data_IF_311900950768
#
_entry.id   IF_311900950768
#
_cell.length_a   1.000
_cell.length_b   1.000
_cell.length_c   1.000
_cell.angle_alpha   90.00
_cell.angle_beta   90.00
_cell.angle_gamma   90.00
#
_symmetry.space_group_name_H-M   'P 1'
#
loop_
_entity.id
_entity.type
_entity.pdbx_description
1 polymer ?
#
# COMPACT_ATOMS: atom_id res chain seq x y z
N UNK A 1 -16.68 76.31 -5.57
CA UNK A 1 -17.12 77.42 -6.87
C UNK A 1 -16.43 76.65 -8.30
N UNK A 2 -17.41 76.66 -9.00
CA UNK A 2 -17.13 76.03 -10.21
C UNK A 2 -16.77 77.08 -11.19
N UNK A 3 -15.98 77.58 -11.84
CA UNK A 3 -15.85 78.53 -12.95
C UNK A 3 -15.86 78.32 -13.80
N UNK A 4 -17.45 78.99 -14.26
CA UNK A 4 -17.97 79.22 -15.59
C UNK A 4 -16.90 79.78 -16.74
N UNK A 5 -16.32 79.00 -17.04
CA UNK A 5 -15.22 79.38 -18.02
C UNK A 5 -15.72 78.85 -19.96
N UNK A 6 -15.34 80.06 -20.68
CA UNK A 6 -15.76 79.66 -22.25
C UNK A 6 -14.69 80.47 -23.13
N UNK A 7 -14.61 80.15 -24.53
CA UNK A 7 -13.35 80.08 -24.94
C UNK A 7 -13.47 81.90 -25.55
N UNK A 8 -14.47 82.82 -25.52
CA UNK A 8 -14.68 83.91 -25.50
C UNK A 8 -14.52 84.70 -24.43
N UNK A 9 -14.46 84.20 -23.06
CA UNK A 9 -13.89 84.35 -21.68
C UNK A 9 -12.69 83.06 -21.15
N UNK A 10 -11.11 83.13 -21.48
CA UNK A 10 -10.75 82.55 -21.47
C UNK A 10 -9.78 82.68 -19.85
N UNK A 11 -9.44 81.78 -18.90
CA UNK A 11 -9.06 82.02 -17.68
C UNK A 11 -7.00 81.74 -18.17
N UNK A 12 -6.55 82.90 -17.41
CA UNK A 12 -4.97 82.54 -17.63
C UNK A 12 -4.83 81.84 -17.10
N UNK A 13 -3.72 80.89 -17.52
CA UNK A 13 -2.48 79.61 -16.80
C UNK A 13 -1.86 79.96 -15.48
N UNK A 14 -1.91 80.99 -15.26
CA UNK A 14 -1.39 81.09 -13.78
C UNK A 14 -2.73 81.61 -12.64
N UNK A 15 -3.84 81.95 -13.17
CA UNK A 15 -5.29 82.39 -12.84
C UNK A 15 -5.50 80.70 -12.10
N UNK A 16 -5.66 79.85 -13.26
CA UNK A 16 -6.01 78.39 -13.00
C UNK A 16 -4.69 77.13 -11.76
N UNK A 17 -3.60 77.43 -12.02
CA UNK A 17 -2.50 77.09 -11.19
C UNK A 17 -2.87 77.75 -9.63
N UNK A 18 -3.35 79.33 -9.47
CA UNK A 18 -3.81 79.52 -8.14
C UNK A 18 -5.03 79.05 -7.65
N UNK A 19 -5.79 78.61 -8.22
CA UNK A 19 -7.14 78.11 -8.08
C UNK A 19 -6.76 76.91 -7.64
N UNK A 20 -6.03 75.66 -8.59
CA UNK A 20 -5.57 74.32 -7.71
C UNK A 20 -5.18 74.44 -6.57
N UNK A 21 -3.98 75.43 -6.24
CA UNK A 21 -3.13 75.46 -4.90
C UNK A 21 -4.33 75.69 -4.52
N UNK A 22 -5.37 76.31 -4.39
CA UNK A 22 -6.39 76.64 -3.23
C UNK A 22 -7.54 75.81 -3.06
N UNK A 23 -7.26 74.41 -4.13
CA UNK A 23 -8.18 73.37 -3.77
C UNK A 23 -7.36 72.71 -2.60
N UNK A 24 -6.14 72.17 -3.21
CA UNK A 24 -5.04 71.54 -2.42
C UNK A 24 -4.90 71.74 -0.92
N UNK A 25 -5.09 72.95 -0.89
CA UNK A 25 -4.67 73.45 0.19
C UNK A 25 -5.47 73.67 1.62
N UNK A 26 -7.47 73.03 0.86
CA UNK A 26 -8.56 72.89 1.85
C UNK A 26 -8.53 71.32 2.18
N UNK A 27 -7.26 70.35 1.45
CA UNK A 27 -7.02 69.10 2.52
C UNK A 27 -7.15 69.42 3.47
N UNK A 28 -6.16 70.56 4.53
CA UNK A 28 -5.50 70.51 5.56
C UNK A 28 -4.20 69.76 6.00
N UNK A 29 -4.41 69.10 7.20
CA UNK A 29 -2.68 68.52 7.46
C UNK A 29 -3.46 67.18 7.43
N UNK A 30 -2.53 66.04 6.95
CA UNK A 30 -3.07 64.36 6.81
C UNK A 30 -2.17 63.89 7.34
N UNK A 31 -2.51 62.55 7.41
CA UNK A 31 -1.47 61.63 8.21
C UNK A 31 -1.41 60.52 6.52
N UNK A 32 -0.65 60.39 6.16
CA UNK A 32 -0.31 59.56 4.93
C UNK A 32 0.89 58.35 5.10
N UNK A 33 0.64 57.38 5.08
CA UNK A 33 1.57 56.05 5.14
C UNK A 33 2.22 55.40 3.49
N UNK A 34 3.37 55.37 3.87
CA UNK A 34 4.14 55.02 2.36
C UNK A 34 5.38 54.52 2.81
N UNK A 35 5.99 53.69 1.91
CA UNK A 35 7.31 53.17 1.85
C UNK A 35 8.02 54.42 1.16
N UNK A 36 9.63 54.58 1.79
CA UNK A 36 10.27 56.13 1.03
C UNK A 36 10.94 54.85 -0.04
N UNK A 37 10.89 55.24 -1.51
CA UNK A 37 11.40 54.67 -2.69
C UNK A 37 12.60 55.22 -2.84
N UNK A 38 12.88 56.77 -2.70
CA UNK A 38 14.35 57.27 -2.72
C UNK A 38 14.56 58.56 -1.38
N UNK A 39 15.43 58.63 -1.05
CA UNK A 39 16.09 59.40 -0.17
C UNK A 39 17.10 60.33 -0.52
N UNK A 40 16.79 61.76 -0.85
CA UNK A 40 17.60 62.62 -1.49
C UNK A 40 18.53 63.69 -0.19
N UNK A 41 19.13 63.12 0.43
CA UNK A 41 20.41 64.31 1.33
C UNK A 41 21.10 65.13 0.69
N UNK A 42 21.13 66.24 0.23
CA UNK A 42 22.27 67.09 -0.01
C UNK A 42 22.77 67.30 1.12
N UNK A 43 24.63 67.61 0.74
CA UNK A 43 25.03 68.10 1.84
C UNK A 43 25.24 69.83 2.18
N UNK A 44 24.62 69.95 2.77
CA UNK A 44 24.52 71.98 2.80
C UNK A 44 23.20 72.45 2.94
N UNK A 45 22.35 71.52 2.44
CA UNK A 45 20.98 71.99 2.54
C UNK A 45 19.98 72.17 3.35
N UNK A 46 19.22 72.81 3.72
CA UNK A 46 18.19 72.56 4.39
C UNK A 46 16.79 71.79 4.71
N UNK A 47 16.72 71.12 3.81
CA UNK A 47 15.36 69.82 3.51
C UNK A 47 15.98 69.23 2.87
N UNK A 48 15.11 67.90 3.27
CA UNK A 48 15.10 67.01 2.47
C UNK A 48 14.19 66.52 1.46
N UNK A 49 14.92 65.64 0.53
CA UNK A 49 13.76 65.33 -0.58
C UNK A 49 13.36 63.45 -0.45
N UNK A 50 12.17 63.28 -0.06
CA UNK A 50 11.47 61.96 0.13
C UNK A 50 10.46 61.53 -1.01
N UNK A 51 10.36 60.45 -1.49
CA UNK A 51 9.22 59.92 -2.64
C UNK A 51 8.82 58.78 -1.86
N UNK A 52 7.43 58.91 -1.34
CA UNK A 52 6.70 58.17 -0.90
C UNK A 52 5.96 57.16 -1.54
N UNK A 53 6.13 56.18 -1.81
CA UNK A 53 5.45 55.31 -2.79
C UNK A 53 4.19 54.19 -1.73
N UNK A 54 3.18 54.13 -1.96
CA UNK A 54 2.13 53.47 -1.49
C UNK A 54 1.98 51.85 -1.65
N UNK A 55 2.65 50.85 -0.70
CA UNK A 55 2.95 49.97 -0.98
C UNK A 55 1.71 48.71 -1.24
N UNK A 56 0.21 49.36 -1.50
CA UNK A 56 -0.74 48.92 -1.97
C UNK A 56 -1.26 49.70 -3.63
N UNK A 57 -0.70 50.84 -3.87
CA UNK A 57 -0.68 51.27 -5.36
C UNK A 57 0.16 51.75 -5.78
N UNK A 58 0.56 51.52 -7.11
CA UNK A 58 1.65 52.27 -7.88
C UNK A 58 1.60 54.14 -7.88
N UNK A 59 1.22 54.52 -6.85
CA UNK A 59 1.13 55.95 -6.63
C UNK A 59 2.51 56.32 -5.57
N UNK A 60 3.41 57.33 -6.36
CA UNK A 60 4.06 57.94 -5.52
C UNK A 60 3.99 59.53 -5.50
N UNK A 61 4.28 59.85 -4.39
CA UNK A 61 4.06 61.47 -3.87
C UNK A 61 5.46 61.97 -3.37
N UNK A 62 6.17 62.96 -4.08
CA UNK A 62 6.79 63.48 -3.30
C UNK A 62 7.27 64.34 -1.99
N UNK A 63 7.84 64.39 -0.86
CA UNK A 63 7.36 64.31 0.51
C UNK A 63 8.63 65.14 0.29
N UNK A 64 8.69 66.55 1.67
CA UNK A 64 9.69 67.35 1.29
C UNK A 64 9.69 67.68 3.14
N UNK A 65 10.72 67.08 3.38
CA UNK A 65 10.58 67.71 5.36
C UNK A 65 12.18 68.47 5.64
N UNK A 66 11.79 68.55 6.45
CA UNK A 66 13.06 70.28 7.11
C UNK A 66 13.96 69.30 7.72
N UNK A 67 15.38 69.20 7.63
CA UNK A 67 16.49 68.47 8.05
C UNK A 67 16.61 68.25 9.79
N UNK A 68 15.45 69.13 10.33
CA UNK A 68 15.51 68.63 11.78
C UNK A 68 14.39 67.32 11.94
N UNK A 69 13.76 67.64 11.33
CA UNK A 69 12.41 66.74 11.14
C UNK A 69 12.66 65.76 10.85
N UNK A 70 13.78 65.35 10.10
CA UNK A 70 14.49 64.23 9.36
C UNK A 70 15.48 63.54 10.14
N UNK A 71 16.36 64.23 10.58
CA UNK A 71 17.48 64.04 11.41
C UNK A 71 16.73 63.15 12.91
N UNK A 72 15.39 63.63 13.71
CA UNK A 72 14.86 63.28 14.95
C UNK A 72 14.41 61.17 14.00
N UNK A 73 14.54 60.77 12.97
CA UNK A 73 14.78 59.72 12.68
C UNK A 73 15.37 58.95 11.69
N UNK A 74 17.16 60.04 11.86
CA UNK A 74 17.48 59.00 10.65
C UNK A 74 18.32 57.94 10.95
N UNK A 75 18.08 58.14 12.32
CA UNK A 75 19.01 56.46 12.73
C UNK A 75 18.25 55.28 12.82
N UNK A 76 16.83 55.76 12.08
CA UNK A 76 16.20 54.07 11.78
C UNK A 76 15.46 54.33 11.07
N UNK A 77 15.13 55.27 9.56
CA UNK A 77 14.78 55.43 8.62
C UNK A 77 15.19 55.82 7.75
N UNK A 78 15.67 54.58 6.49
CA UNK A 78 16.49 54.74 5.39
C UNK A 78 15.64 54.26 4.28
N UNK A 79 16.22 54.12 3.09
CA UNK A 79 15.46 53.94 1.58
C UNK A 79 14.90 52.38 1.86
N UNK A 80 13.89 52.00 1.48
CA UNK A 80 12.95 51.13 1.48
C UNK A 80 12.40 51.42 2.76
N UNK A 81 12.33 52.53 4.32
CA UNK A 81 11.55 51.94 5.46
C UNK A 81 10.36 52.74 5.26
N UNK A 82 9.21 51.77 5.94
CA UNK A 82 7.82 52.53 5.92
C UNK A 82 7.37 53.44 7.16
N UNK A 83 7.04 54.55 6.62
CA UNK A 83 6.76 55.30 7.95
C UNK A 83 5.66 55.84 7.42
N UNK A 84 5.30 56.54 8.76
CA UNK A 84 3.68 57.20 8.79
C UNK A 84 4.01 58.96 8.80
N UNK A 85 3.60 59.70 8.33
CA UNK A 85 4.14 60.86 7.69
C UNK A 85 3.00 61.99 8.02
N UNK A 86 3.11 62.47 8.99
CA UNK A 86 2.20 63.74 9.13
C UNK A 86 2.08 65.38 8.33
N UNK A 87 1.48 65.15 7.11
CA UNK A 87 2.18 66.22 6.14
C UNK A 87 0.87 67.12 5.78
N UNK A 88 1.39 68.03 4.95
CA UNK A 88 0.31 69.46 4.64
C UNK A 88 0.59 69.06 2.83
N UNK A 89 -0.23 69.22 2.23
CA UNK A 89 0.15 69.16 0.69
C UNK A 89 -0.13 70.87 0.11
N UNK A 90 1.39 70.30 -0.92
CA UNK A 90 1.69 71.81 -0.64
C UNK A 90 1.30 72.02 -2.44
N UNK A 91 1.32 72.68 -3.25
CA UNK A 91 1.36 73.00 -4.54
C UNK A 91 2.41 74.04 -5.13
N UNK A 92 3.42 73.36 -5.86
CA UNK A 92 4.58 74.08 -6.36
C UNK A 92 4.03 74.85 -8.23
N UNK A 93 3.81 76.07 -8.06
CA UNK A 93 2.70 76.94 -9.10
C UNK A 93 3.99 77.14 -10.44
N UNK A 94 5.24 77.09 -10.10
CA UNK A 94 5.70 77.26 -11.91
C UNK A 94 5.99 75.92 -11.85
N UNK A 95 6.14 74.50 -12.06
CA UNK A 95 6.59 73.47 -12.18
C UNK A 95 4.57 72.24 -12.27
N UNK A 96 4.14 72.94 -11.84
CA UNK A 96 2.55 72.35 -11.47
C UNK A 96 2.40 70.81 -11.08
N UNK A 97 3.70 71.09 -9.95
CA UNK A 97 3.67 69.85 -9.02
C UNK A 97 3.22 69.48 -7.54
N UNK A 98 2.22 68.73 -7.06
CA UNK A 98 2.11 68.33 -5.82
C UNK A 98 3.17 67.69 -5.43
N UNK A 99 3.51 67.96 -3.94
CA UNK A 99 4.46 67.26 -2.76
C UNK A 99 3.40 67.80 -1.61
N UNK A 100 3.77 66.78 -0.47
CA UNK A 100 3.71 66.63 0.42
C UNK A 100 4.63 67.75 1.30
N UNK A 101 4.77 68.46 1.78
CA UNK A 101 5.35 68.97 3.67
C UNK A 101 5.43 68.21 4.61
N UNK A 102 6.40 67.22 4.98
CA UNK A 102 6.61 66.72 6.69
C UNK A 102 6.12 67.92 7.70
N UNK A 103 5.75 67.76 8.38
CA UNK A 103 5.53 67.73 9.56
C UNK A 103 6.22 67.64 10.93
N UNK A 104 5.68 65.95 10.71
CA UNK A 104 6.03 64.94 11.15
C UNK A 104 6.35 63.40 10.91
N UNK A 105 7.42 62.53 10.76
CA UNK A 105 7.86 61.66 10.77
C UNK A 105 7.67 60.69 11.79
N UNK A 106 6.77 59.67 11.43
CA UNK A 106 7.36 58.46 12.48
C UNK A 106 7.73 56.67 11.87
N UNK A 107 8.51 56.42 12.20
CA UNK A 107 8.69 54.91 11.50
C UNK A 107 7.07 54.07 12.11
N UNK A 108 6.89 53.25 11.25
CA UNK A 108 6.22 52.25 11.65
C UNK A 108 6.90 51.17 12.05
N UNK A 109 6.70 51.10 13.40
CA UNK A 109 7.37 49.78 13.85
C UNK A 109 6.76 48.57 13.95
N UNK A 110 8.23 47.71 13.38
CA UNK A 110 7.15 46.35 13.10
C UNK A 110 6.25 45.68 14.36
N UNK A 111 6.33 46.17 15.20
CA UNK A 111 5.26 46.10 16.43
C UNK A 111 3.79 46.48 16.09
N UNK A 112 3.42 47.36 15.52
CA UNK A 112 1.90 48.03 14.83
C UNK A 112 1.69 47.37 13.64
N UNK A 113 2.46 46.73 12.74
CA UNK A 113 2.27 46.06 11.61
C UNK A 113 1.80 44.49 12.20
N UNK A 114 2.76 43.95 13.28
CA UNK A 114 2.59 42.70 13.69
C UNK A 114 1.15 42.94 14.79
N UNK A 115 0.93 43.84 15.24
CA UNK A 115 -0.44 43.83 15.92
C UNK A 115 -1.66 44.07 14.48
N UNK A 116 -1.26 44.34 13.69
CA UNK A 116 -2.35 44.67 12.91
C UNK A 116 -2.57 43.41 12.02
N UNK A 117 -1.84 42.62 11.24
CA UNK A 117 -2.03 41.36 11.30
C UNK A 117 -2.21 40.34 12.08
N UNK A 118 -2.19 40.33 13.97
CA UNK A 118 -2.52 39.43 14.64
C UNK A 118 -4.03 39.78 14.71
N UNK A 119 -4.62 40.85 14.70
CA UNK A 119 -5.55 41.52 14.67
C UNK A 119 -7.16 40.68 13.57
N UNK A 120 -6.00 40.79 11.99
CA UNK A 120 -6.38 40.23 11.25
C UNK A 120 -6.71 38.81 11.14
N UNK A 121 -5.60 38.49 11.91
CA UNK A 121 -5.69 36.95 11.82
C UNK A 121 -6.96 36.23 13.02
N UNK A 122 -6.91 37.15 13.99
CA UNK A 122 -8.09 36.53 14.79
C UNK A 122 -9.43 37.18 14.04
N UNK A 123 -9.71 37.76 13.58
CA UNK A 123 -10.71 38.50 12.48
C UNK A 123 -11.28 36.73 11.82
N UNK A 124 -10.02 36.35 11.22
CA UNK A 124 -10.25 35.78 9.97
C UNK A 124 -10.59 34.06 10.80
N UNK A 125 -9.79 34.16 12.11
CA UNK A 125 -10.26 32.57 12.96
C UNK A 125 -11.78 32.82 13.25
N UNK A 126 -12.16 33.59 13.68
CA UNK A 126 -13.33 33.88 13.93
C UNK A 126 -14.73 33.84 13.15
N UNK A 127 -14.29 33.63 11.44
CA UNK A 127 -14.70 33.54 10.85
C UNK A 127 -15.11 31.95 10.20
N UNK A 128 -13.90 31.38 10.58
CA UNK A 128 -13.53 29.78 10.92
C UNK A 128 -12.90 29.71 9.64
N UNK A 129 -12.11 30.65 8.58
CA UNK A 129 -11.22 30.39 7.71
C UNK A 129 -9.81 29.32 7.42
N UNK A 130 -9.68 29.40 8.85
CA UNK A 130 -8.38 28.35 9.09
C UNK A 130 -8.79 27.28 9.80
N UNK A 131 -10.47 26.56 10.21
CA UNK A 131 -10.87 25.64 10.27
C UNK A 131 -10.16 24.51 9.90
N UNK A 132 -9.66 23.06 10.12
CA UNK A 132 -8.97 22.52 10.02
C UNK A 132 -10.19 21.14 8.84
N UNK A 133 -11.53 21.36 8.96
CA UNK A 133 -12.17 20.68 8.26
C UNK A 133 -12.92 21.43 6.98
N UNK A 134 -12.12 22.40 6.47
CA UNK A 134 -11.86 23.12 5.15
C UNK A 134 -10.55 22.89 4.95
N UNK A 135 -9.71 22.21 5.17
CA UNK A 135 -8.44 21.60 4.39
C UNK A 135 -9.03 20.25 3.96
N UNK A 136 -8.41 20.32 2.17
CA UNK A 136 -8.25 19.04 1.73
C UNK A 136 -7.52 18.26 1.59
N UNK A 137 -7.47 16.91 1.47
CA UNK A 137 -6.53 16.06 1.43
C UNK A 137 -5.73 16.13 -0.34
N UNK A 138 -4.14 16.23 0.01
CA UNK A 138 -3.42 16.25 -0.78
C UNK A 138 -3.87 14.74 -1.81
N UNK A 139 -3.77 14.94 -3.31
CA UNK A 139 -3.84 13.56 -3.76
C UNK A 139 -2.57 12.81 -3.75
N UNK A 140 -2.56 11.62 -3.76
CA UNK A 140 -1.42 10.35 -3.47
C UNK A 140 -0.49 10.65 -4.78
N UNK A 141 -0.67 10.97 -5.76
CA UNK A 141 -0.13 11.01 -7.52
C UNK A 141 -1.00 12.11 -8.01
N UNK A 142 0.15 13.40 -7.44
CA UNK A 142 -0.27 14.47 -8.93
C UNK A 142 0.34 14.23 -9.80
N UNK A 143 -0.97 14.40 -11.31
CA UNK A 143 -0.06 14.17 -12.63
C UNK A 143 0.36 15.75 -12.98
N UNK A 144 -0.71 17.03 -12.57
CA UNK A 144 -0.23 18.36 -13.23
C UNK A 144 -0.20 19.18 -11.66
N UNK A 145 0.90 20.13 -11.66
CA UNK A 145 0.71 20.69 -10.20
C UNK A 145 1.29 21.84 -11.14
N UNK A 146 -0.01 22.85 -10.41
CA UNK A 146 0.54 24.29 -10.53
C UNK A 146 1.38 25.33 -9.56
N UNK A 147 1.98 25.67 -10.18
CA UNK A 147 3.00 26.22 -9.58
C UNK A 147 3.16 27.94 -9.68
N UNK A 148 2.81 28.93 -8.78
CA UNK A 148 2.67 30.20 -8.26
C UNK A 148 4.03 30.38 -7.91
N UNK A 149 5.03 30.90 -8.30
CA UNK A 149 6.60 31.39 -7.62
C UNK A 149 6.43 33.00 -8.82
N UNK A 150 8.00 33.61 -8.17
CA UNK A 150 8.95 34.69 -9.17
C UNK A 150 9.48 34.15 -10.15
N UNK A 151 9.51 35.08 -11.30
CA UNK A 151 10.03 35.02 -12.23
C UNK A 151 11.71 34.09 -12.31
N UNK A 152 12.20 32.96 -12.71
CA UNK A 152 13.68 32.21 -12.66
C UNK A 152 14.32 32.62 -11.36
N UNK A 153 13.27 32.36 -10.35
CA UNK A 153 13.64 32.36 -8.47
C UNK A 153 14.78 30.64 -8.74
N UNK A 154 15.14 30.81 -7.52
CA UNK A 154 15.43 29.42 -6.74
C UNK A 154 14.43 28.36 -6.71
N UNK A 155 13.82 29.47 -6.02
CA UNK A 155 12.27 28.49 -5.41
C UNK A 155 11.10 27.62 -6.58
N UNK A 156 11.55 28.10 -7.81
CA UNK A 156 10.69 27.26 -9.19
C UNK A 156 11.86 26.26 -9.35
N UNK A 157 13.43 26.92 -9.32
CA UNK A 157 14.02 25.21 -9.61
C UNK A 157 14.50 24.51 -8.91
N UNK A 158 14.22 24.60 -7.43
CA UNK A 158 13.84 23.77 -6.57
C UNK A 158 12.85 23.01 -6.59
N UNK A 159 11.63 23.25 -6.67
CA UNK A 159 10.38 22.55 -6.82
C UNK A 159 10.31 22.09 -8.14
N UNK A 160 10.86 21.92 -8.77
CA UNK A 160 10.93 21.35 -10.27
C UNK A 160 11.66 20.40 -10.23
N UNK A 161 12.82 20.40 -9.68
CA UNK A 161 14.82 19.64 -10.05
C UNK A 161 13.65 18.64 -9.14
N UNK A 162 13.41 19.24 -8.12
CA UNK A 162 12.94 18.01 -6.58
C UNK A 162 12.11 16.47 -6.86
N UNK A 163 11.03 17.78 -7.39
CA UNK A 163 9.52 16.79 -8.16
C UNK A 163 10.24 15.95 -9.15
N UNK A 164 10.97 16.56 -10.01
CA UNK A 164 11.18 15.54 -11.56
C UNK A 164 12.39 14.52 -11.07
N UNK A 165 13.27 14.48 -9.86
CA UNK A 165 13.71 13.60 -9.83
C UNK A 165 13.12 12.37 -9.39
N UNK A 166 11.90 12.70 -8.49
CA UNK A 166 10.96 11.66 -7.10
C UNK A 166 9.85 10.93 -8.04
N UNK A 167 9.38 11.91 -9.71
CA UNK A 167 8.77 11.33 -10.24
C UNK A 167 8.40 12.13 -11.66
N UNK A 168 9.59 11.81 -12.79
CA UNK A 168 9.87 12.36 -13.89
C UNK A 168 8.97 12.10 -14.73
N UNK A 169 7.46 11.37 -14.64
CA UNK A 169 6.11 11.96 -15.07
C UNK A 169 5.23 13.13 -14.56
N UNK A 170 5.67 13.72 -13.27
CA UNK A 170 5.46 14.88 -13.24
C UNK A 170 5.00 16.29 -13.93
N UNK A 171 3.86 16.90 -14.65
CA UNK A 171 3.67 17.89 -15.53
C UNK A 171 3.57 19.17 -14.10
N UNK A 172 4.07 20.28 -14.66
CA UNK A 172 3.55 21.57 -13.95
C UNK A 172 3.08 22.57 -15.13
N UNK A 173 2.61 23.30 -14.53
CA UNK A 173 1.74 24.77 -15.24
C UNK A 173 2.09 25.48 -14.21
N UNK A 174 3.13 26.24 -14.69
CA UNK A 174 4.10 27.99 -14.08
C UNK A 174 3.17 28.91 -14.40
N UNK A 175 2.86 29.64 -13.20
CA UNK A 175 2.41 31.25 -13.07
C UNK A 175 3.73 32.04 -12.54
N UNK A 176 4.49 32.90 -13.54
CA UNK A 176 5.15 33.86 -13.11
C UNK A 176 4.74 34.87 -12.45
N UNK A 177 4.74 35.20 -11.32
CA UNK A 177 4.11 36.27 -10.45
C UNK A 177 5.35 36.94 -10.01
N UNK A 178 5.34 38.54 -9.42
CA UNK A 178 5.70 39.51 -8.44
C UNK A 178 5.22 38.54 -7.40
N UNK A 179 6.41 38.52 -6.65
CA UNK A 179 6.25 38.09 -5.00
C UNK A 179 6.68 39.01 -3.79
N UNK A 180 7.33 39.98 -4.53
CA UNK A 180 7.22 41.18 -3.89
C UNK A 180 6.90 42.50 -4.40
N UNK A 181 6.33 43.67 -3.77
CA UNK A 181 6.28 44.94 -3.53
C UNK A 181 4.68 44.66 -4.82
N UNK A 182 4.60 45.81 -4.73
CA UNK A 182 2.54 46.27 -4.94
C UNK A 182 1.81 45.45 -5.82
N UNK A 183 2.62 45.02 -7.28
CA UNK A 183 2.02 43.87 -7.64
C UNK A 183 2.14 42.45 -7.10
N UNK A 184 2.17 41.72 -6.28
CA UNK A 184 2.22 41.11 -5.61
C UNK A 184 1.11 40.22 -5.41
N UNK A 185 0.26 41.10 -4.37
CA UNK A 185 -1.28 40.57 -3.84
C UNK A 185 -1.95 40.36 -5.56
N UNK A 186 -2.23 41.33 -6.43
CA UNK A 186 -2.94 40.76 -7.49
C UNK A 186 -2.61 39.89 -8.18
N UNK A 187 -1.53 39.80 -8.32
CA UNK A 187 -0.94 38.94 -9.70
C UNK A 187 -0.70 37.66 -9.19
N UNK A 188 -0.64 37.46 -7.61
CA UNK A 188 -0.72 36.12 -6.79
C UNK A 188 -2.00 35.67 -7.36
N UNK A 189 -3.31 36.24 -6.35
CA UNK A 189 -4.63 36.42 -6.47
C UNK A 189 -4.62 35.53 -7.71
N UNK A 190 -4.28 36.49 -8.88
CA UNK A 190 -5.30 35.93 -10.30
C UNK A 190 -4.37 34.98 -10.65
N UNK A 191 -3.30 34.66 -10.85
CA UNK A 191 -2.67 33.19 -10.80
C UNK A 191 -3.13 32.21 -10.44
N UNK A 192 -3.62 32.36 -8.92
CA UNK A 192 -4.20 31.27 -7.88
C UNK A 192 -5.46 30.79 -8.85
N UNK A 193 -6.04 31.84 -9.17
CA UNK A 193 -7.68 31.49 -9.98
C UNK A 193 -7.41 30.72 -11.35
N UNK A 194 -6.60 31.11 -12.04
CA UNK A 194 -6.26 30.69 -13.39
C UNK A 194 -5.93 29.40 -13.44
N UNK A 195 -5.42 28.98 -12.00
CA UNK A 195 -4.95 27.28 -11.79
C UNK A 195 -5.55 26.83 -11.10
N UNK A 196 -6.75 27.34 -10.70
CA UNK A 196 -7.94 26.82 -9.80
C UNK A 196 -9.06 26.50 -10.69
N UNK A 197 -9.29 26.98 -11.85
CA UNK A 197 -9.87 27.01 -13.05
C UNK A 197 -9.91 26.08 -13.85
N UNK A 198 -8.59 25.34 -13.62
CA UNK A 198 -8.13 24.17 -14.56
C UNK A 198 -8.48 22.85 -14.12
N UNK A 199 -9.72 22.66 -14.89
CA UNK A 199 -10.11 21.12 -14.17
C UNK A 199 -8.69 19.68 -14.14
N UNK A 200 -7.69 19.87 -14.77
CA UNK A 200 -6.50 19.10 -14.77
C UNK A 200 -5.38 19.60 -13.68
N UNK A 201 -5.65 20.48 -13.26
CA UNK A 201 -4.55 21.02 -11.82
C UNK A 201 -5.12 20.49 -10.79
N UNK A 202 -4.03 19.36 -10.17
CA UNK A 202 -4.33 18.04 -8.95
C UNK A 202 -4.01 19.25 -8.20
N UNK A 203 -3.28 19.98 -8.14
CA UNK A 203 -2.44 20.66 -6.83
C UNK A 203 -1.61 21.88 -7.15
N UNK A 204 -2.05 23.42 -6.15
CA UNK A 204 -1.44 24.32 -6.86
C UNK A 204 -0.36 24.56 -5.73
N UNK A 205 1.28 25.11 -5.91
CA UNK A 205 1.98 25.59 -4.69
C UNK A 205 2.31 26.51 -5.04
N UNK A 206 2.02 27.29 -4.05
CA UNK A 206 2.47 28.79 -3.72
C UNK A 206 3.57 28.99 -2.93
N UNK A 207 4.94 29.15 -3.80
CA UNK A 207 6.81 29.04 -3.58
C UNK A 207 6.97 30.49 -3.66
N UNK A 208 8.19 30.50 -2.56
CA UNK A 208 8.73 32.38 -2.67
C UNK A 208 9.97 31.53 -2.21
N UNK A 209 11.31 31.71 -2.42
CA UNK A 209 12.65 32.17 -2.18
C UNK A 209 12.63 32.96 -0.75
N UNK A 210 13.85 33.07 -0.48
CA UNK A 210 14.74 34.00 0.61
C UNK A 210 14.00 35.28 0.48
N UNK A 211 14.10 36.12 1.49
CA UNK A 211 14.30 37.61 1.47
C UNK A 211 13.85 37.97 2.87
N UNK A 212 13.82 39.03 2.94
CA UNK A 212 13.29 39.71 3.86
C UNK A 212 11.80 39.37 4.74
N UNK A 213 11.71 39.68 5.68
CA UNK A 213 10.47 39.87 6.73
C UNK A 213 9.28 40.64 5.73
N UNK A 214 9.41 41.82 5.47
CA UNK A 214 8.92 42.61 4.57
C UNK A 214 7.99 41.88 3.33
N UNK A 215 9.05 41.20 2.63
CA UNK A 215 9.08 41.04 1.32
C UNK A 215 7.54 40.22 1.37
N UNK A 216 7.51 39.16 2.88
CA UNK A 216 6.40 38.32 3.29
C UNK A 216 5.09 38.54 3.42
N UNK A 217 4.95 40.07 3.29
CA UNK A 217 4.12 40.70 4.06
C UNK A 217 2.46 40.60 2.28
N UNK A 218 2.93 40.51 1.68
CA UNK A 218 2.05 40.15 0.40
C UNK A 218 0.68 39.04 0.24
N UNK A 219 1.44 38.09 1.67
CA UNK A 219 1.21 36.61 1.93
C UNK A 219 0.16 36.80 2.79
N UNK A 220 0.37 37.67 3.58
CA UNK A 220 -0.84 37.92 4.90
C UNK A 220 -1.72 39.11 4.53
N UNK A 221 -2.01 39.52 3.02
CA UNK A 221 -3.04 39.92 2.72
C UNK A 221 -4.70 39.25 2.16
N UNK A 222 -5.43 40.09 3.29
CA UNK A 222 -6.72 39.14 2.94
C UNK A 222 -7.31 39.24 2.11
N UNK A 223 -6.90 39.48 0.60
CA UNK A 223 -6.84 39.28 -0.31
C UNK A 223 -6.41 37.70 -1.32
N UNK A 224 -5.83 37.25 -0.69
CA UNK A 224 -4.97 36.45 -1.22
C UNK A 224 -5.45 35.07 -0.29
N UNK A 225 -5.10 35.30 1.19
CA UNK A 225 -6.35 34.47 1.94
C UNK A 225 -7.12 34.22 1.65
N UNK A 226 -8.35 34.88 1.16
CA UNK A 226 -9.52 34.32 1.45
C UNK A 226 -10.02 34.02 -0.41
N UNK A 227 -8.37 34.29 -1.58
CA UNK A 227 -8.10 33.53 -2.42
C UNK A 227 -8.18 32.00 -2.74
N UNK A 228 -7.32 31.75 -2.09
CA UNK A 228 -6.96 30.42 -1.31
C UNK A 228 -7.82 30.11 -0.50
N UNK A 229 -8.79 30.26 0.02
CA UNK A 229 -9.75 29.46 1.22
C UNK A 229 -10.74 29.72 0.18
N UNK A 230 -11.32 29.90 -0.99
CA UNK A 230 -12.27 29.64 -1.47
C UNK A 230 -12.14 28.74 -3.19
N UNK A 231 -10.31 28.19 -3.20
CA UNK A 231 -10.07 27.29 -3.88
C UNK A 231 -10.76 25.97 -4.07
N UNK A 232 -10.96 25.35 -4.93
CA UNK A 232 -11.44 23.81 -5.22
C UNK A 232 -10.70 22.94 -4.88
N UNK A 233 -9.16 23.46 -5.81
CA UNK A 233 -8.02 22.73 -5.62
C UNK A 233 -7.32 22.53 -4.69
N UNK A 234 -6.54 21.89 -4.16
CA UNK A 234 -6.01 22.09 -2.97
C UNK A 234 -4.36 22.65 -3.45
N UNK A 235 -4.38 23.52 -2.19
CA UNK A 235 -3.24 24.42 -2.38
C UNK A 235 -1.79 24.55 -1.02
N UNK A 236 -1.02 24.23 -1.35
CA UNK A 236 0.52 24.57 -0.57
C UNK A 236 1.14 25.52 -0.53
N UNK A 237 1.34 26.01 0.71
CA UNK A 237 1.93 27.15 0.85
C UNK A 237 4.32 26.81 1.54
N UNK A 238 4.71 27.39 0.31
CA UNK A 238 5.94 27.48 0.48
C UNK A 238 6.36 28.36 0.55
N UNK A 239 6.50 29.29 1.72
CA UNK A 239 6.39 30.23 1.79
C UNK A 239 7.76 30.40 3.22
N UNK A 240 9.36 31.01 3.43
CA UNK A 240 10.07 31.54 4.18
C UNK A 240 10.80 30.07 4.68
N UNK A 241 10.89 30.52 6.14
CA UNK A 241 11.81 29.06 6.86
C UNK A 241 10.65 29.59 8.25
N UNK A 242 10.83 28.74 9.11
CA UNK A 242 10.43 28.27 10.23
C UNK A 242 9.32 29.59 11.22
N UNK A 243 10.29 30.65 11.47
CA UNK A 243 9.84 32.16 12.02
C UNK A 243 9.32 32.76 11.25
N UNK A 244 8.79 32.51 9.91
CA UNK A 244 8.24 33.14 9.28
C UNK A 244 6.77 32.74 8.67
N UNK A 245 5.61 32.64 9.10
CA UNK A 245 4.22 32.00 9.59
C UNK A 245 3.29 33.13 8.92
N UNK A 246 3.85 33.46 7.37
CA UNK A 246 2.66 34.31 6.81
C UNK A 246 0.79 33.62 6.91
N UNK A 247 0.17 34.43 6.52
CA UNK A 247 -1.22 34.42 7.25
C UNK A 247 -2.00 32.77 6.04
N UNK A 248 -1.64 33.12 4.48
CA UNK A 248 -1.60 32.19 3.72
C UNK A 248 -1.09 30.41 4.58
N UNK A 249 -0.12 30.47 5.57
CA UNK A 249 0.20 29.20 5.78
C UNK A 249 -0.70 28.81 6.53
N UNK A 250 -1.86 29.21 7.34
CA UNK A 250 -3.04 28.68 7.91
C UNK A 250 -3.97 28.51 7.56
N UNK A 251 -4.45 29.27 5.80
CA UNK A 251 -5.16 28.71 4.66
C UNK A 251 -4.89 27.67 4.30
N UNK A 252 -3.73 27.72 3.73
CA UNK A 252 -3.13 26.38 2.99
C UNK A 252 -3.79 24.71 3.71
N UNK A 253 -4.16 24.13 2.81
CA UNK A 253 -4.34 22.88 3.27
C UNK A 253 -3.29 21.94 3.92
N UNK A 254 -1.92 22.03 3.04
CA UNK A 254 -0.40 21.91 3.88
C UNK A 254 0.58 23.07 3.84
N UNK A 255 1.13 23.06 4.79
CA UNK A 255 2.33 24.29 5.19
C UNK A 255 3.78 22.93 4.70
N UNK A 256 4.37 23.60 3.76
CA UNK A 256 5.71 23.40 3.64
C UNK A 256 6.98 24.54 3.97
N UNK A 257 7.84 23.68 4.62
CA UNK A 257 8.77 24.75 5.16
C UNK A 257 10.09 25.41 4.63
N UNK A 258 9.77 25.41 3.16
CA UNK A 258 10.48 25.58 1.59
C UNK A 258 10.19 24.71 0.91
N UNK A 259 10.68 25.50 -0.79
CA UNK A 259 10.51 25.01 -1.81
C UNK A 259 10.55 23.83 -2.05
N UNK A 260 11.74 23.31 -1.49
CA UNK A 260 12.34 21.88 -1.81
C UNK A 260 11.21 21.03 -0.81
N UNK A 261 10.83 21.53 0.76
CA UNK A 261 10.21 20.59 1.08
C UNK A 261 8.52 20.32 0.80
N UNK A 262 8.27 21.21 -0.13
CA UNK A 262 6.69 21.43 -0.90
C UNK A 262 6.75 20.57 -2.08
N UNK A 263 8.29 20.00 -2.70
CA UNK A 263 7.91 19.93 -3.91
C UNK A 263 8.10 17.67 -3.04
N UNK A 264 8.88 17.68 -1.90
CA UNK A 264 8.84 16.40 -1.38
C UNK A 264 7.64 16.32 -0.68
N UNK A 265 6.21 17.12 -0.15
CA UNK A 265 5.51 16.37 0.48
C UNK A 265 4.47 15.87 -0.57
N UNK A 266 4.16 17.27 -1.50
CA UNK A 266 3.41 17.00 -2.81
C UNK A 266 3.62 15.75 -3.91
N UNK A 267 4.91 15.53 -3.59
CA UNK A 267 5.43 14.32 -5.17
C UNK A 267 6.08 13.03 -4.22
N UNK A 268 5.23 12.11 -4.52
CA UNK A 268 6.01 11.02 -3.44
C UNK A 268 7.17 10.37 -4.56
N UNK A 269 7.54 9.27 -3.42
CA UNK A 269 8.98 8.97 -4.34
C UNK A 269 8.47 7.80 -4.95
N UNK A 270 8.68 7.69 -6.43
CA UNK A 270 7.91 6.56 -7.00
C UNK A 270 9.14 5.61 -7.18
N UNK A 271 10.40 5.12 -6.87
CA UNK A 271 11.35 4.21 -6.65
C UNK A 271 11.05 3.82 -5.27
N UNK A 272 10.52 4.46 -4.03
CA UNK A 272 10.14 3.89 -3.42
C UNK A 272 8.84 3.10 -3.66
N UNK A 273 7.88 3.42 -4.22
CA UNK A 273 6.27 2.99 -3.87
C UNK A 273 6.71 1.60 -5.21
N UNK A 274 7.81 1.89 -6.29
CA UNK A 274 7.77 0.77 -7.19
C UNK A 274 8.60 -0.40 -6.32
N UNK A 275 9.14 -0.34 -5.40
CA UNK A 275 10.30 -1.02 -4.56
C UNK A 275 9.08 -1.77 -3.09
N UNK A 276 8.46 -1.17 -3.23
CA UNK A 276 7.16 -1.74 -2.26
C UNK A 276 6.12 -2.19 -3.19
N UNK A 277 5.54 -2.14 -4.04
CA UNK A 277 5.37 -3.00 -5.02
C UNK A 277 5.80 -4.18 -5.40
N UNK A 278 7.45 -4.49 -6.24
CA UNK A 278 7.76 -5.61 -6.11
C UNK A 278 8.11 -6.39 -4.87
N UNK A 279 7.93 -5.86 -3.84
CA UNK A 279 8.00 -6.57 -2.03
C UNK A 279 7.10 -7.04 -2.60
N UNK A 280 5.93 -6.79 -2.34
CA UNK A 280 4.20 -7.40 -2.23
C UNK A 280 3.96 -8.50 -3.29
N UNK A 281 4.42 -7.88 -4.28
CA UNK A 281 4.44 -8.82 -5.09
C UNK A 281 5.39 -10.29 -4.99
N UNK A 282 6.65 -10.00 -4.68
CA UNK A 282 7.67 -11.19 -4.06
C UNK A 282 6.65 -11.89 -2.93
N UNK A 283 6.26 -11.17 -2.11
CA UNK A 283 5.72 -11.89 -0.79
C UNK A 283 4.39 -12.85 -1.02
N UNK A 284 3.76 -12.11 -2.42
CA UNK A 284 2.54 -12.76 -2.88
C UNK A 284 2.60 -13.96 -3.47
N UNK A 285 3.84 -13.97 -4.19
CA UNK A 285 4.14 -15.23 -5.90
C UNK A 285 4.82 -16.34 -4.50
N UNK A 286 5.74 -16.07 -3.42
CA UNK A 286 6.10 -16.92 -2.19
C UNK A 286 4.84 -17.91 -1.82
N UNK A 287 4.13 -17.07 -1.45
CA UNK A 287 2.47 -17.58 -0.33
C UNK A 287 1.76 -18.49 -1.29
N UNK A 288 1.95 -18.32 -2.81
CA UNK A 288 1.11 -19.29 -3.50
C UNK A 288 1.87 -20.14 -3.95
N UNK A 289 3.52 -20.29 -4.21
CA UNK A 289 4.36 -21.39 -4.62
C UNK A 289 4.71 -22.18 -3.10
N UNK A 290 4.57 -21.58 -2.60
CA UNK A 290 4.12 -22.59 -0.86
C UNK A 290 3.45 -23.25 -0.49
N UNK A 291 1.88 -22.34 -1.45
CA UNK A 291 0.79 -23.44 -1.12
C UNK A 291 0.62 -24.46 -1.99
N UNK A 292 0.69 -24.23 -3.15
CA UNK A 292 0.96 -25.34 -4.16
C UNK A 292 2.00 -26.45 -3.59
N UNK A 293 3.50 -26.13 -3.31
CA UNK A 293 4.28 -27.32 -2.80
C UNK A 293 3.37 -27.92 -1.90
N UNK A 294 2.48 -27.11 -0.99
CA UNK A 294 1.92 -27.95 -0.17
C UNK A 294 1.35 -28.82 -0.51
N UNK A 295 0.82 -28.59 -1.17
CA UNK A 295 -0.61 -29.67 -2.06
C UNK A 295 -0.33 -30.72 -2.48
N UNK A 296 0.76 -30.44 -3.49
CA UNK A 296 1.27 -31.34 -4.24
C UNK A 296 2.18 -32.33 -3.39
N UNK A 297 2.76 -32.35 -2.41
CA UNK A 297 3.33 -32.99 -1.22
C UNK A 297 2.41 -33.48 -0.62
N UNK A 298 1.45 -33.15 -0.14
CA UNK A 298 -0.12 -33.56 0.32
C UNK A 298 -0.72 -34.35 -0.22
N UNK A 299 -0.71 -34.54 -1.70
CA UNK A 299 -1.11 -35.29 -3.17
C UNK A 299 -0.29 -36.13 -2.87
N UNK A 300 1.08 -36.29 -3.32
CA UNK A 300 1.56 -36.99 -3.11
C UNK A 300 2.07 -38.14 -2.00
N UNK A 301 1.50 -37.51 -1.16
CA UNK A 301 1.81 -38.58 0.27
C UNK A 301 0.95 -39.20 0.44
N UNK A 302 -0.52 -39.06 0.02
CA UNK A 302 -2.14 -39.36 -0.01
C UNK A 302 -1.74 -41.16 -1.06
N UNK A 303 -1.24 -40.63 -2.31
CA UNK A 303 -1.31 -41.36 -3.38
C UNK A 303 0.12 -42.24 -3.00
N UNK A 304 1.06 -42.28 -2.25
CA UNK A 304 2.27 -42.99 -1.69
C UNK A 304 1.24 -44.18 -0.60
N UNK A 305 0.58 -44.00 -0.17
CA UNK A 305 -0.29 -44.58 1.00
C UNK A 305 -0.42 -45.93 0.66
N UNK A 306 -0.22 -47.41 1.30
CA UNK A 306 0.03 -48.58 0.60
C UNK A 306 -1.47 -48.62 0.44
N UNK A 307 -2.40 -48.37 1.10
CA UNK A 307 -3.97 -48.56 0.64
C UNK A 307 -4.72 -47.90 -0.63
N UNK A 308 -4.04 -46.64 -0.82
CA UNK A 308 -4.28 -45.85 -2.40
C UNK A 308 -3.47 -46.78 -3.20
N UNK A 309 -2.17 -47.11 -3.19
CA UNK A 309 -1.27 -47.72 -4.17
C UNK A 309 -1.62 -49.04 -4.66
N UNK A 310 -2.00 -49.74 -3.78
CA UNK A 310 -2.29 -51.51 -3.35
C UNK A 310 -3.37 -52.14 -2.75
N UNK A 311 -4.95 -51.09 -3.43
CA UNK A 311 -6.10 -51.31 -2.39
C UNK A 311 -6.68 -52.62 -2.39
N UNK A 312 -6.27 -53.89 -3.63
CA UNK A 312 -6.36 -54.89 -3.19
C UNK A 312 -5.78 -56.21 -2.34
N UNK A 313 -4.37 -55.61 -1.84
CA UNK A 313 -3.17 -56.16 -1.59
C UNK A 313 -4.27 -56.70 -0.47
N UNK A 314 -5.10 -56.42 0.87
CA UNK A 314 -5.57 -56.75 2.18
C UNK A 314 -6.38 -58.01 1.48
N UNK A 315 -7.18 -58.15 0.61
CA UNK A 315 -8.06 -58.77 -0.13
C UNK A 315 -7.14 -60.38 -1.12
N UNK A 316 -6.11 -59.97 -1.33
CA UNK A 316 -5.10 -60.96 -2.27
C UNK A 316 -4.70 -61.67 -1.57
N UNK A 317 -4.06 -60.94 -0.12
CA UNK A 317 -3.30 -62.27 0.99
C UNK A 317 -4.35 -62.75 1.65
N UNK A 318 -5.63 -62.50 1.73
CA UNK A 318 -6.48 -63.35 2.27
C UNK A 318 -7.31 -64.14 1.38
N UNK A 319 -7.49 -63.61 0.16
CA UNK A 319 -7.96 -64.90 -1.20
C UNK A 319 -6.61 -66.23 -1.12
N UNK A 320 -5.08 -65.79 -0.75
CA UNK A 320 -4.18 -66.39 -0.73
C UNK A 320 -4.04 -67.35 0.41
N UNK A 321 -4.50 -66.95 1.44
CA UNK A 321 -4.37 -67.49 2.63
C UNK A 321 -5.67 -68.96 2.69
N UNK A 322 -6.87 -68.39 2.48
CA UNK A 322 -7.76 -69.28 1.76
C UNK A 322 -7.40 -70.29 1.06
N UNK A 323 -7.36 -70.19 -0.07
CA UNK A 323 -6.66 -71.29 -1.50
C UNK A 323 -5.95 -72.00 -0.75
N UNK A 324 -4.61 -71.74 0.06
CA UNK A 324 -3.59 -72.35 1.02
C UNK A 324 -4.10 -73.45 1.79
N UNK A 325 -5.21 -73.01 2.53
CA UNK A 325 -5.69 -73.41 3.81
C UNK A 325 -6.89 -74.50 2.93
N UNK A 326 -7.47 -74.25 1.79
CA UNK A 326 -8.63 -75.00 1.33
C UNK A 326 -7.32 -76.08 0.47
N UNK A 327 -6.62 -75.94 -0.15
CA UNK A 327 -5.94 -77.37 -0.87
C UNK A 327 -5.05 -78.05 0.08
N UNK A 328 -4.98 -77.22 1.49
CA UNK A 328 -4.00 -78.26 2.33
C UNK A 328 -5.02 -79.15 3.63
N UNK A 329 -6.45 -78.99 3.48
CA UNK A 329 -7.57 -79.44 3.80
C UNK A 329 -7.73 -80.44 3.17
N UNK A 330 -7.82 -80.36 1.74
CA UNK A 330 -8.11 -81.25 0.71
C UNK A 330 -6.92 -82.03 0.76
N UNK A 331 -5.77 -81.82 0.94
CA UNK A 331 -4.38 -82.77 0.67
C UNK A 331 -4.13 -83.94 2.33
N UNK A 332 -4.61 -83.12 3.05
CA UNK A 332 -5.22 -83.56 4.48
C UNK A 332 -6.21 -84.55 4.34
N UNK A 333 -7.38 -84.43 4.13
CA UNK A 333 -8.35 -85.33 3.93
C UNK A 333 -8.24 -86.51 2.87
N UNK A 334 -7.54 -86.62 1.57
CA UNK A 334 -7.18 -87.22 0.50
C UNK A 334 -6.36 -88.18 1.37
N UNK A 335 -4.97 -87.60 2.27
CA UNK A 335 -4.23 -88.69 2.58
C UNK A 335 -4.72 -89.92 3.46
N UNK A 336 -5.87 -89.04 4.51
CA UNK A 336 -6.94 -90.02 5.52
C UNK A 336 -7.61 -90.98 4.74
N UNK A 337 -8.35 -90.73 3.49
CA UNK A 337 -9.12 -91.28 2.69
C UNK A 337 -8.51 -92.77 2.00
N UNK A 338 -7.14 -92.40 1.70
CA UNK A 338 -6.90 -93.47 1.16
C UNK A 338 -5.77 -94.24 1.87
N UNK A 339 -5.48 -94.08 2.58
CA UNK A 339 -5.16 -94.26 4.24
C UNK A 339 -6.08 -95.33 4.66
N UNK A 340 -7.93 -95.10 4.75
CA UNK A 340 -8.73 -95.59 5.24
C UNK A 340 -8.97 -97.10 4.08
N UNK A 341 -9.08 -96.53 2.74
CA UNK A 341 -9.37 -97.61 2.22
C UNK A 341 -8.27 -98.50 1.76
N UNK A 342 -7.01 -98.21 2.01
CA UNK A 342 -5.41 -99.33 2.07
C UNK A 342 -5.81 -99.98 3.39
N UNK A 343 -6.14 -99.45 4.25
CA UNK A 343 -6.67 -100.38 5.79
C UNK A 343 -7.59 -101.36 5.50
N UNK A 344 -8.50 -100.53 4.98
CA UNK A 344 -10.31 -101.54 4.36
C UNK A 344 -9.50 -102.89 3.53
N UNK A 345 -8.49 -102.09 2.29
CA UNK A 345 -8.51 -103.29 1.85
C UNK A 345 -7.50 -104.35 2.13
N UNK A 346 -6.52 -103.89 3.07
CA UNK A 346 -5.77 -105.21 4.04
C UNK A 346 -6.33 -105.82 4.89
N UNK A 347 -7.42 -105.20 5.34
CA UNK A 347 -8.29 -106.11 6.20
C UNK A 347 -9.11 -107.28 5.47
N UNK A 348 -9.85 -106.39 4.84
CA UNK A 348 -11.02 -107.42 3.27
C UNK A 348 -9.29 -108.27 3.17
N UNK A 349 -8.39 -108.14 2.75
CA UNK A 349 -7.86 -109.58 1.98
C UNK A 349 -6.98 -110.41 3.45
N UNK A 350 -6.95 -110.04 4.38
CA UNK A 350 -6.68 -110.63 6.13
C UNK A 350 -8.06 -112.05 5.61
N UNK A 351 -9.31 -110.95 5.83
CA UNK A 351 -10.23 -111.63 6.13
C UNK A 351 -10.50 -112.85 4.80
N UNK A 352 -10.74 -112.65 3.69
CA UNK A 352 -10.50 -113.63 2.69
C UNK A 352 -9.08 -114.51 2.89
N UNK A 353 -7.65 -114.17 2.88
CA UNK A 353 -6.88 -115.08 3.02
C UNK A 353 -6.97 -115.96 4.25
N UNK A 354 -7.19 -115.80 5.45
CA UNK A 354 -8.35 -116.35 6.55
C UNK A 354 -8.96 -117.52 6.91
N UNK A 355 -10.37 -117.18 6.12
CA UNK A 355 -11.36 -117.99 5.39
C UNK A 355 -10.71 -119.44 5.14
N UNK A 356 -11.22 -120.57 6.10
CA UNK A 356 -11.05 -121.98 5.84
C UNK A 356 -11.65 -121.80 3.97
N UNK A 357 -12.58 -121.55 3.71
CA UNK A 357 -13.19 -121.26 1.95
C UNK A 357 -11.92 -120.91 1.14
N UNK A 358 -11.24 -120.57 1.65
CA UNK A 358 -10.31 -119.83 0.57
C UNK A 358 -9.13 -120.61 0.75
N UNK A 359 -8.75 -120.99 1.68
CA UNK A 359 -7.26 -122.07 1.91
C UNK A 359 -8.15 -123.88 0.67
N UNK A 360 -9.62 -123.96 0.78
CA UNK A 360 -9.72 -125.67 0.52
C UNK A 360 -10.30 -125.06 -0.98
N UNK A 361 -10.37 -123.99 -1.39
CA UNK A 361 -10.10 -123.57 -2.94
C UNK A 361 -9.16 -123.57 -3.39
N UNK A 362 -7.88 -123.42 -2.68
CA UNK A 362 -6.65 -123.58 -3.20
C UNK A 362 -5.80 -124.91 -3.21
N UNK A 363 -6.83 -126.21 -2.90
CA UNK A 363 -6.86 -127.38 -3.31
C UNK A 363 -6.52 -128.70 -2.06
N UNK A 364 -6.52 -127.92 -0.66
CA UNK A 364 -6.31 -128.21 0.78
C UNK A 364 -8.01 -128.84 1.00
N UNK A 365 -7.54 -130.02 1.65
CA UNK A 365 -8.62 -130.44 2.59
C UNK A 365 -8.92 -130.48 3.80
N UNK A 366 -9.86 -130.18 4.35
CA UNK A 366 -10.29 -130.51 6.02
C UNK A 366 -10.13 -132.25 6.28
N UNK A 367 -9.50 -132.97 6.94
CA UNK A 367 -10.21 -134.22 7.63
C UNK A 367 -10.84 -134.67 8.62
N UNK A 368 -11.58 -135.24 8.60
CA UNK A 368 -12.97 -134.97 9.50
C UNK A 368 -13.17 -136.76 10.65
N UNK A 369 -13.38 -137.15 11.10
CA UNK A 369 -13.44 -137.95 11.55
C UNK A 369 -15.66 -138.13 11.62
N UNK A 370 -16.16 -139.33 11.65
CA UNK A 370 -17.36 -139.79 11.67
C UNK A 370 -18.07 -138.97 12.18
N UNK A 371 -17.39 -138.65 13.45
CA UNK A 371 -18.42 -137.36 14.65
C UNK A 371 -18.46 -135.95 14.17
N UNK A 372 -17.21 -135.38 12.90
CA UNK A 372 -17.25 -134.17 12.80
C UNK A 372 -16.08 -133.60 13.11
N UNK A 373 -14.99 -134.52 14.29
CA UNK A 373 -13.92 -133.66 14.56
C UNK A 373 -13.10 -133.47 13.66
N UNK A 374 -12.19 -132.75 13.70
CA UNK A 374 -10.81 -132.31 12.25
C UNK A 374 -9.64 -133.21 13.13
N UNK A 375 -8.95 -134.02 12.28
CA UNK A 375 -8.27 -134.84 12.37
C UNK A 375 -6.79 -134.10 12.37
N UNK A 376 -5.98 -133.23 13.49
CA UNK A 376 -5.00 -132.21 12.98
C UNK A 376 -3.61 -133.00 13.30
N UNK A 377 -3.55 -134.50 13.50
CA UNK A 377 -2.28 -135.45 14.32
C UNK A 377 -2.49 -136.40 13.40
N UNK A 378 -1.49 -137.14 12.49
CA UNK A 378 -1.89 -138.53 12.08
C UNK A 378 -2.14 -139.62 13.44
N UNK A 379 -1.75 -139.83 14.56
CA UNK A 379 -1.65 -140.69 15.27
C UNK A 379 -3.36 -140.67 16.23
N UNK A 380 -4.24 -139.64 15.76
CA UNK A 380 -5.59 -139.36 15.80
C UNK A 380 -6.42 -140.25 15.21
N UNK A 381 -5.75 -141.29 14.44
CA UNK A 381 -6.81 -141.88 13.62
C UNK A 381 -5.82 -143.47 13.35
N UNK A 382 -7.17 -144.32 13.05
CA UNK A 382 -6.61 -145.52 13.49
C UNK A 382 -6.71 -146.37 11.62
N UNK A 383 -5.47 -147.55 11.56
CA UNK A 383 -5.72 -148.44 10.79
C UNK A 383 -7.52 -148.60 10.27
N UNK A 384 -7.66 -148.39 8.93
CA UNK A 384 -8.59 -148.71 7.97
C UNK A 384 -10.09 -147.86 8.67
N UNK A 385 -9.86 -146.43 9.16
CA UNK A 385 -10.78 -145.59 9.95
C UNK A 385 -10.99 -144.48 8.54
N UNK A 386 -12.68 -145.01 8.56
CA UNK A 386 -13.09 -144.19 7.05
C UNK A 386 -13.20 -142.84 7.96
N UNK A 387 -12.43 -141.57 7.03
CA UNK A 387 -12.50 -140.04 7.31
C UNK A 387 -13.28 -139.57 6.10
N UNK A 388 -13.70 -138.30 6.78
CA UNK A 388 -14.21 -137.35 5.49
C UNK A 388 -13.55 -136.43 5.19
N UNK A 389 -13.16 -136.23 3.86
CA UNK A 389 -12.21 -135.11 3.30
C UNK A 389 -13.23 -133.96 2.72
N UNK A 390 -13.54 -132.47 3.57
CA UNK A 390 -13.76 -131.20 3.17
C UNK A 390 -13.09 -130.69 2.08
N UNK A 391 -13.38 -130.93 1.10
CA UNK A 391 -12.77 -129.60 0.08
C UNK A 391 -13.89 -128.49 -0.59
N UNK A 392 -13.40 -127.33 -1.13
CA UNK A 392 -13.85 -126.10 -1.69
C UNK A 392 -15.38 -126.48 -2.15
N UNK A 393 -15.51 -127.60 -2.73
CA UNK A 393 -16.91 -127.81 -3.13
C UNK A 393 -17.38 -129.34 -2.75
N UNK A 394 -18.08 -129.26 -1.56
CA UNK A 394 -18.26 -130.73 -1.20
C UNK A 394 -17.45 -131.65 -0.02
N UNK A 395 -17.91 -132.72 -0.15
CA UNK A 395 -17.32 -133.67 1.14
C UNK A 395 -16.92 -135.45 0.05
N UNK A 396 -15.96 -135.93 0.57
CA UNK A 396 -15.82 -137.29 -0.14
C UNK A 396 -15.29 -138.24 1.21
N UNK A 397 -15.48 -139.14 1.12
CA UNK A 397 -14.58 -140.52 2.41
C UNK A 397 -13.15 -140.82 1.64
N UNK A 398 -12.60 -140.78 2.94
CA UNK A 398 -11.40 -141.11 2.43
C UNK A 398 -10.89 -141.99 3.46
N UNK A 399 -10.18 -143.65 3.22
CA UNK A 399 -9.79 -144.44 4.20
C UNK A 399 -8.42 -144.43 4.32
N UNK A 400 -7.88 -144.37 6.07
CA UNK A 400 -6.74 -144.77 6.34
C UNK A 400 -6.11 -145.77 6.23
N UNK A 401 -4.78 -145.80 5.29
CA UNK A 401 -4.04 -147.80 4.63
C UNK A 401 -3.33 -147.79 5.39
N UNK A 402 -2.86 -148.79 5.80
CA UNK A 402 -1.94 -149.59 7.21
C UNK A 402 -0.87 -149.24 6.92
N UNK A 403 -0.24 -149.20 5.71
CA UNK A 403 0.97 -148.90 5.33
C UNK A 403 2.12 -147.26 5.54
N UNK A 404 1.14 -146.57 5.95
CA UNK A 404 1.75 -145.02 6.31
C UNK A 404 1.58 -144.20 7.52
N UNK A 405 1.22 -144.92 8.90
CA UNK A 405 1.66 -144.64 9.95
C UNK A 405 2.79 -144.21 10.31
N UNK A 406 3.80 -143.66 9.90
CA UNK A 406 5.11 -143.29 10.36
C UNK A 406 5.35 -141.71 10.13
N UNK A 407 6.79 -141.32 11.15
CA UNK A 407 6.18 -139.74 11.52
C UNK A 407 6.91 -139.04 10.48
#
# INVERSE_FOLDING_TARGET
MAVNTSAEAPLPVGEVSRLIGGWIERLGAVWVEGQITQLSRRPGAGVVFLTLRDPSHDISVGVTCFRQVFDTVADVVGEGARVVVHAKPEWYAPRGQLSLRAVEIRPVGVGELLARLEQLKKSLAAEGMFAAERKKALPFLPQLIGLVCGRASAAERDVLENARHRWPAVRFEVRNVAVQGVHAVPQVVQAVKELDAQADVDVIIVARGGGSVEDLLPFSDEQVVRAVAACRTPVVSAIGHEPDNPLLDHVADLRASTPTDAAKKVVPDVGEELERVRMLRGRARRCVEAFVEREERGLGHALGRPVIRDPHRMIDERADQVSSLADRSRRTLGHLLDRADSELSHTHARVVGLSPAATLKRGYAVLQKADGDVVRDPAEVAADEVLRARVAAGQFTVRVDDQGLGA
#
